data_IF_548536259674
#
_entry.id   IF_548536259674
#
_cell.length_a   1.000
_cell.length_b   1.000
_cell.length_c   1.000
_cell.angle_alpha   90.00
_cell.angle_beta   90.00
_cell.angle_gamma   90.00
#
_symmetry.space_group_name_H-M   'P 1'
#
loop_
_entity.id
_entity.type
_entity.pdbx_description
1 polymer ?
#
# COMPACT_ATOMS: atom_id res chain seq x y z
N UNK A 1 -49.27 36.78 64.23
CA UNK A 1 -49.69 37.24 62.71
C UNK A 1 -47.90 38.12 62.71
N UNK A 2 -48.16 36.73 61.53
CA UNK A 2 -46.79 37.22 60.34
C UNK A 2 -46.59 35.93 59.33
N UNK A 3 -46.99 36.38 58.42
CA UNK A 3 -46.83 35.08 57.15
C UNK A 3 -45.79 35.27 56.81
N UNK A 4 -45.08 34.15 56.97
CA UNK A 4 -43.61 33.57 55.82
C UNK A 4 -44.09 33.07 54.31
N UNK A 5 -43.20 33.77 53.70
CA UNK A 5 -43.32 34.18 52.18
C UNK A 5 -42.45 33.07 51.71
N UNK A 6 -42.86 31.80 51.40
CA UNK A 6 -42.14 30.81 50.92
C UNK A 6 -41.61 31.43 49.31
N UNK A 7 -40.09 31.25 49.19
CA UNK A 7 -39.57 31.80 47.71
C UNK A 7 -40.04 30.95 46.30
N UNK A 8 -40.56 31.57 45.35
CA UNK A 8 -41.33 31.05 44.54
C UNK A 8 -39.75 30.17 43.59
N UNK A 9 -39.35 28.75 43.84
CA UNK A 9 -38.19 28.37 42.68
C UNK A 9 -38.85 28.55 40.81
N UNK A 10 -38.29 29.05 40.25
CA UNK A 10 -38.68 29.81 38.88
C UNK A 10 -38.06 28.03 38.09
N UNK A 11 -38.31 27.70 37.86
CA UNK A 11 -37.80 26.29 37.05
C UNK A 11 -37.78 27.42 35.55
N UNK A 12 -36.67 27.75 35.61
CA UNK A 12 -36.22 28.28 34.11
C UNK A 12 -35.98 26.57 33.37
N UNK A 13 -36.49 26.95 32.42
CA UNK A 13 -36.70 25.81 31.05
C UNK A 13 -35.28 25.91 30.78
N UNK A 14 -34.76 24.35 29.74
CA UNK A 14 -33.99 24.04 28.85
C UNK A 14 -32.61 24.88 28.97
N UNK A 15 -31.84 23.63 29.75
CA UNK A 15 -30.26 23.59 29.23
C UNK A 15 -30.46 22.85 27.71
N UNK A 16 -30.29 23.28 26.65
CA UNK A 16 -29.91 23.13 25.81
C UNK A 16 -28.60 23.01 25.30
N UNK A 17 -28.01 21.89 26.04
CA UNK A 17 -26.53 22.02 25.79
C UNK A 17 -25.89 22.52 24.40
N UNK A 18 -25.25 23.32 24.13
CA UNK A 18 -25.07 24.19 23.58
C UNK A 18 -24.14 23.73 22.38
N UNK A 19 -24.19 21.93 21.67
CA UNK A 19 -23.84 21.33 20.70
C UNK A 19 -23.44 22.28 19.68
N UNK A 20 -23.29 23.67 20.04
CA UNK A 20 -23.21 24.73 18.64
C UNK A 20 -21.59 25.33 19.47
N UNK A 21 -21.48 25.43 20.52
CA UNK A 21 -19.91 25.55 20.96
C UNK A 21 -18.64 24.69 20.83
N UNK A 22 -19.15 23.29 20.70
CA UNK A 22 -18.04 22.19 20.66
C UNK A 22 -18.09 22.31 18.51
N UNK A 23 -18.49 22.66 18.25
CA UNK A 23 -18.30 22.98 16.67
C UNK A 23 -17.09 23.92 15.89
N UNK A 24 -16.71 24.92 16.92
CA UNK A 24 -15.72 25.91 17.00
C UNK A 24 -14.56 25.58 17.42
N UNK A 25 -13.86 23.97 17.26
CA UNK A 25 -12.78 23.49 17.36
C UNK A 25 -12.44 23.53 15.75
N UNK A 26 -11.55 25.25 15.86
CA UNK A 26 -11.01 25.28 14.32
C UNK A 26 -10.44 24.19 13.94
N UNK A 27 -10.88 23.68 12.39
CA UNK A 27 -9.72 22.91 12.15
C UNK A 27 -8.39 23.18 12.03
N UNK A 28 -7.17 22.50 12.38
CA UNK A 28 -5.58 22.63 12.60
C UNK A 28 -5.84 23.80 11.18
N UNK A 29 -5.39 24.92 11.39
CA UNK A 29 -5.55 25.62 10.63
C UNK A 29 -5.09 25.49 9.06
N UNK A 30 -5.91 25.63 8.23
CA UNK A 30 -5.94 25.16 6.66
C UNK A 30 -4.17 25.86 6.27
N UNK A 31 -4.20 27.02 6.83
CA UNK A 31 -2.31 27.76 6.68
C UNK A 31 -1.46 26.87 6.89
N UNK A 32 -1.02 26.02 8.08
CA UNK A 32 -0.34 25.30 8.64
C UNK A 32 0.10 24.25 7.50
N UNK A 33 -0.84 23.82 6.72
CA UNK A 33 -1.11 22.52 6.00
C UNK A 33 -0.39 23.33 4.34
N UNK A 34 -1.20 24.43 3.72
CA UNK A 34 -0.90 24.81 2.71
C UNK A 34 0.64 25.55 2.64
N UNK A 35 1.40 26.06 3.89
CA UNK A 35 2.54 25.93 3.79
C UNK A 35 3.64 24.57 3.98
N UNK A 36 3.21 23.79 4.18
CA UNK A 36 3.85 22.28 4.55
C UNK A 36 3.98 22.38 2.88
N UNK A 37 2.64 22.05 2.33
CA UNK A 37 2.25 21.41 1.00
C UNK A 37 3.30 22.58 -0.26
N UNK A 38 3.66 23.59 0.08
CA UNK A 38 4.14 24.25 -0.77
C UNK A 38 5.71 24.02 -0.77
N UNK A 39 6.37 23.37 0.00
CA UNK A 39 8.06 22.41 0.16
C UNK A 39 7.79 21.17 0.34
N UNK A 40 6.70 19.95 -0.97
CA UNK A 40 7.25 19.02 -1.48
C UNK A 40 8.81 19.07 -1.89
N UNK A 41 9.54 18.62 -0.65
CA UNK A 41 11.03 18.52 -1.22
C UNK A 41 10.71 17.09 -1.54
N UNK A 42 11.91 16.60 -2.21
CA UNK A 42 11.70 15.25 -2.68
C UNK A 42 12.78 14.37 -2.26
N UNK A 43 12.30 14.00 -0.88
CA UNK A 43 12.69 13.64 0.57
C UNK A 43 13.93 12.82 0.40
N UNK A 44 13.90 11.81 -1.25
CA UNK A 44 14.62 10.66 -1.81
C UNK A 44 15.48 10.69 -2.17
N UNK A 45 15.54 12.16 -3.17
CA UNK A 45 16.61 12.95 -4.49
C UNK A 45 18.02 12.38 -4.21
N UNK A 46 18.56 12.52 -2.50
CA UNK A 46 20.06 12.63 -2.41
C UNK A 46 20.26 12.10 -0.80
N UNK A 47 18.95 11.22 -0.90
CA UNK A 47 19.16 10.10 0.63
C UNK A 47 20.40 9.55 0.48
N UNK A 48 21.01 9.52 1.18
CA UNK A 48 22.10 9.16 2.41
C UNK A 48 21.73 8.20 2.98
N UNK A 49 22.93 7.12 3.73
CA UNK A 49 22.97 6.19 5.06
C UNK A 49 22.50 6.93 5.97
N UNK A 50 23.56 8.12 6.57
CA UNK A 50 23.44 8.67 7.93
C UNK A 50 22.04 9.28 7.86
N UNK A 51 21.30 10.29 7.11
CA UNK A 51 20.12 10.86 6.90
C UNK A 51 19.05 9.88 7.47
N UNK A 52 19.07 8.75 6.82
CA UNK A 52 18.12 7.35 7.14
C UNK A 52 18.66 6.65 8.75
N UNK A 53 19.37 6.64 8.63
CA UNK A 53 19.33 6.37 9.91
C UNK A 53 19.63 7.42 10.99
N UNK A 54 19.59 8.81 11.22
CA UNK A 54 19.00 9.64 11.77
C UNK A 54 17.35 9.57 11.83
N UNK A 55 17.01 9.77 10.78
CA UNK A 55 15.64 9.52 10.38
C UNK A 55 14.93 8.27 11.22
N UNK A 56 15.38 7.19 11.55
CA UNK A 56 14.96 5.91 11.89
C UNK A 56 15.18 5.93 13.51
N UNK A 57 15.97 6.55 14.08
CA UNK A 57 16.55 6.96 15.58
C UNK A 57 15.86 8.11 15.72
N UNK A 58 15.34 9.06 15.19
CA UNK A 58 14.81 9.93 15.37
C UNK A 58 12.94 9.16 15.78
N UNK A 59 12.42 8.26 14.89
CA UNK A 59 11.12 7.30 14.98
C UNK A 59 11.28 6.76 16.63
N UNK A 60 12.29 6.13 16.55
CA UNK A 60 12.28 5.13 17.93
C UNK A 60 12.43 5.65 19.14
N UNK A 61 12.80 7.06 19.28
CA UNK A 61 12.90 8.21 19.65
C UNK A 61 11.69 8.84 20.14
N UNK A 62 10.32 8.43 19.20
CA UNK A 62 9.04 9.07 19.38
C UNK A 62 9.01 10.11 18.68
N UNK A 63 9.41 10.37 17.44
CA UNK A 63 9.42 11.52 16.44
C UNK A 63 9.41 10.97 15.05
N UNK A 64 8.43 10.39 14.35
CA UNK A 64 8.36 9.79 13.33
C UNK A 64 8.16 10.42 11.82
N UNK A 65 8.24 12.20 12.41
CA UNK A 65 8.11 12.59 11.20
C UNK A 65 9.15 13.10 9.91
N UNK A 66 10.30 12.64 10.31
CA UNK A 66 11.49 12.38 9.34
C UNK A 66 11.24 11.16 8.49
N UNK A 67 10.90 10.09 9.11
CA UNK A 67 11.33 8.63 8.35
C UNK A 67 9.78 8.70 8.00
N UNK A 68 8.47 8.96 8.91
CA UNK A 68 7.27 9.01 7.85
C UNK A 68 7.04 9.97 6.45
N UNK A 69 8.19 10.28 6.27
CA UNK A 69 8.16 11.23 4.88
C UNK A 69 8.64 10.58 4.13
N UNK A 70 9.81 9.86 4.57
CA UNK A 70 11.11 9.09 3.78
C UNK A 70 10.07 7.76 3.19
N UNK A 71 9.39 7.26 4.03
CA UNK A 71 8.39 5.94 3.63
C UNK A 71 7.51 6.32 3.01
N UNK A 72 6.96 7.49 3.07
CA UNK A 72 5.85 7.84 1.65
C UNK A 72 6.31 7.95 0.68
N UNK A 73 7.66 8.92 0.58
CA UNK A 73 8.32 8.98 -0.71
C UNK A 73 8.71 7.55 -1.34
N UNK A 74 9.26 6.70 -0.85
CA UNK A 74 9.92 5.12 -1.03
C UNK A 74 8.54 4.56 -1.54
N UNK A 75 7.48 4.49 -0.70
CA UNK A 75 6.04 3.72 -1.39
C UNK A 75 5.56 4.23 -2.29
N UNK A 76 5.78 5.85 -3.06
CA UNK A 76 5.43 6.38 -3.79
C UNK A 76 6.10 6.16 -5.37
N UNK A 77 7.93 5.90 -4.89
CA UNK A 77 8.69 6.15 -5.88
C UNK A 77 9.18 4.18 -6.31
N UNK A 78 9.46 3.87 -5.12
CA UNK A 78 10.06 2.21 -5.15
C UNK A 78 8.85 1.60 -6.26
N UNK A 79 9.12 0.92 -7.26
CA UNK A 79 8.00 -0.02 -8.23
C UNK A 79 8.13 -1.62 -7.44
N UNK A 80 9.06 -2.41 -6.69
CA UNK A 80 8.57 -3.18 -6.15
C UNK A 80 7.71 -2.91 -4.32
N UNK A 81 8.21 -2.01 -4.06
CA UNK A 81 7.98 -1.49 -2.32
C UNK A 81 6.69 -0.94 -2.61
N UNK A 82 6.32 -0.20 -3.87
CA UNK A 82 4.70 0.08 -4.49
C UNK A 82 4.17 -1.27 -4.40
N UNK A 83 4.18 -2.00 -5.43
CA UNK A 83 3.72 -3.03 -5.61
C UNK A 83 3.21 -4.03 -4.29
N UNK A 84 4.25 -4.61 -3.87
CA UNK A 84 4.57 -4.92 -2.85
C UNK A 84 2.88 -4.71 -1.62
N UNK A 85 3.03 -3.40 -1.37
CA UNK A 85 2.38 -2.81 -0.28
C UNK A 85 0.88 -2.52 -0.88
N UNK A 86 0.81 -2.56 -1.98
CA UNK A 86 -0.75 -2.28 -2.75
C UNK A 86 -1.17 -3.90 -3.06
N UNK A 87 -0.62 -4.72 -3.27
CA UNK A 87 -1.04 -6.39 -3.51
C UNK A 87 -1.22 -7.01 -1.87
N UNK A 88 -0.81 -5.92 -0.77
CA UNK A 88 -1.28 -6.65 0.30
C UNK A 88 -2.09 -5.71 0.99
N UNK A 89 -2.33 -4.22 0.55
CA UNK A 89 -4.04 -3.69 0.81
C UNK A 89 -4.50 -3.83 0.62
N UNK A 90 -4.66 -4.57 -1.09
CA UNK A 90 -5.98 -4.79 -1.73
C UNK A 90 -6.19 -6.34 -1.33
N UNK A 91 -5.41 -6.92 -0.93
CA UNK A 91 -5.53 -8.58 -0.44
C UNK A 91 -6.83 -8.36 0.37
N UNK A 92 -6.51 -7.61 1.29
CA UNK A 92 -7.79 -7.21 2.83
C UNK A 92 -8.41 -6.54 2.54
N UNK A 93 -8.52 -5.10 1.81
CA UNK A 93 -9.35 -4.59 1.70
C UNK A 93 -10.60 -4.61 0.67
N UNK A 94 -10.39 -5.45 0.27
CA UNK A 94 -11.60 -6.44 -0.94
C UNK A 94 -12.29 -7.15 -0.31
N UNK A 95 -11.69 -7.56 1.17
CA UNK A 95 -12.98 -8.59 1.52
C UNK A 95 -14.21 -8.00 1.72
N UNK A 96 -15.36 -9.17 1.57
CA UNK A 96 -16.65 -8.80 2.45
C UNK A 96 -16.16 -8.92 3.78
N UNK A 97 -17.49 -8.22 4.49
CA UNK A 97 -17.40 -7.93 5.98
C UNK A 97 -18.97 -8.51 5.95
N UNK A 98 -18.71 -8.67 7.56
CA UNK A 98 -19.40 -9.56 8.12
C UNK A 98 -20.06 -8.83 9.21
N UNK A 99 -20.90 -9.43 10.01
CA UNK A 99 -21.23 -8.78 11.82
C UNK A 99 -21.98 -10.17 12.31
N UNK A 100 -21.27 -10.48 13.46
CA UNK A 100 -21.43 -12.12 13.68
C UNK A 100 -22.24 -11.27 14.94
N UNK A 101 -23.56 -11.96 15.54
CA UNK A 101 -23.95 -11.98 17.01
C UNK A 101 -23.12 -13.04 17.74
N UNK A 102 -23.08 -12.41 19.44
CA UNK A 102 -22.28 -12.90 20.23
C UNK A 102 -22.72 -13.85 20.82
N UNK A 103 -24.41 -14.02 20.68
CA UNK A 103 -25.31 -14.57 21.46
C UNK A 103 -26.29 -14.79 20.54
N UNK A 104 -27.42 -15.53 21.35
CA UNK A 104 -28.78 -15.66 20.40
C UNK A 104 -29.62 -15.15 21.54
N UNK A 105 -29.66 -13.64 21.21
CA UNK A 105 -30.62 -13.00 22.16
C UNK A 105 -31.21 -11.90 21.31
N UNK A 106 -32.17 -11.26 21.38
CA UNK A 106 -33.07 -10.23 20.25
C UNK A 106 -32.08 -9.10 20.21
N UNK A 107 -31.91 -8.93 21.45
CA UNK A 107 -30.52 -7.29 21.60
C UNK A 107 -29.00 -7.65 21.03
N UNK A 108 -28.96 -8.55 20.63
CA UNK A 108 -27.70 -9.13 19.80
C UNK A 108 -27.62 -8.78 18.32
N UNK A 109 -29.26 -9.65 18.01
CA UNK A 109 -29.29 -8.89 16.58
C UNK A 109 -29.97 -7.26 16.31
N UNK A 110 -30.55 -6.96 17.38
CA UNK A 110 -30.26 -4.93 17.00
C UNK A 110 -29.33 -4.62 17.04
N UNK A 111 -28.06 -5.30 18.26
CA UNK A 111 -26.43 -4.20 17.73
C UNK A 111 -25.92 -4.84 16.40
N UNK A 112 -26.15 -6.06 15.77
CA UNK A 112 -25.97 -6.74 14.27
C UNK A 112 -26.35 -5.61 13.48
N UNK A 113 -27.64 -5.38 13.75
CA UNK A 113 -28.26 -4.67 12.31
C UNK A 113 -27.62 -3.02 12.80
N UNK A 114 -27.64 -2.66 13.34
CA UNK A 114 -26.91 -1.14 13.73
C UNK A 114 -25.51 -1.32 13.53
N UNK A 115 -25.00 -1.99 13.84
CA UNK A 115 -23.32 -2.23 13.19
C UNK A 115 -23.00 -2.63 11.88
N UNK A 116 -23.94 -3.13 11.14
CA UNK A 116 -24.20 -3.54 9.82
C UNK A 116 -24.37 -2.24 8.96
N UNK A 117 -25.68 -1.74 9.44
CA UNK A 117 -26.13 -0.13 8.95
C UNK A 117 -25.13 1.14 9.04
N UNK A 118 -24.26 0.91 10.29
CA UNK A 118 -22.78 1.74 10.21
C UNK A 118 -21.77 1.54 9.16
N UNK A 119 -21.33 0.46 9.07
CA UNK A 119 -20.48 0.01 8.47
C UNK A 119 -21.01 -0.05 7.19
N UNK A 120 -21.71 -0.50 6.27
CA UNK A 120 -22.29 -0.02 5.56
C UNK A 120 -22.71 1.71 4.73
N UNK A 121 -22.63 2.21 5.39
CA UNK A 121 -22.76 3.93 5.60
C UNK A 121 -21.92 4.71 5.73
N UNK A 122 -20.36 3.85 6.57
CA UNK A 122 -19.40 4.85 6.79
C UNK A 122 -19.06 5.55 5.57
N UNK A 123 -18.21 6.56 5.57
CA UNK A 123 -17.58 7.17 4.77
C UNK A 123 -15.76 7.21 5.48
N UNK A 124 -15.18 7.12 4.45
CA UNK A 124 -13.64 7.12 4.12
C UNK A 124 -13.24 8.41 3.80
N UNK A 125 -12.34 9.08 4.00
CA UNK A 125 -11.16 9.85 3.49
C UNK A 125 -10.02 10.25 3.63
N UNK A 126 -9.04 11.64 3.48
CA UNK A 126 -8.04 11.73 3.73
C UNK A 126 -8.32 13.50 4.29
N UNK A 127 -6.88 13.29 5.08
CA UNK A 127 -6.89 14.66 5.29
C UNK A 127 -5.72 15.56 4.38
N UNK A 128 -4.78 14.86 3.46
CA UNK A 128 -3.70 14.71 2.52
C UNK A 128 -4.37 15.65 0.97
N UNK A 129 -5.71 14.84 1.09
CA UNK A 129 -6.17 14.22 -0.10
C UNK A 129 -7.88 14.77 -0.34
N UNK A 130 -8.74 15.77 -0.67
CA UNK A 130 -10.21 16.20 -0.09
C UNK A 130 -11.04 15.32 -1.25
N UNK A 131 -10.42 14.65 -2.69
CA UNK A 131 -10.83 14.23 -3.54
C UNK A 131 -10.70 12.65 -3.34
N UNK A 132 -9.99 11.71 -2.70
CA UNK A 132 -10.12 10.73 -1.81
C UNK A 132 -11.37 10.34 -1.21
N UNK A 133 -12.41 9.50 -1.33
CA UNK A 133 -13.03 9.34 -0.90
C UNK A 133 -13.60 8.16 -0.69
N UNK A 134 -14.27 7.38 -0.26
CA UNK A 134 -15.02 5.74 -0.01
C UNK A 134 -15.50 5.87 1.16
N UNK A 135 -16.05 4.08 1.17
CA UNK A 135 -16.51 3.76 2.36
C UNK A 135 -15.56 2.74 3.20
N UNK A 136 -15.98 1.49 3.96
CA UNK A 136 -15.46 0.91 4.24
C UNK A 136 -14.08 0.55 3.54
N UNK A 137 -13.77 -0.21 2.48
CA UNK A 137 -13.00 -0.99 2.01
C UNK A 137 -11.42 0.21 1.74
N UNK A 138 -12.18 1.64 1.48
CA UNK A 138 -10.81 2.90 1.70
C UNK A 138 -10.52 2.94 3.06
N UNK A 139 -11.31 2.75 4.37
CA UNK A 139 -10.83 2.58 5.56
C UNK A 139 -9.94 1.16 5.85
N UNK A 140 -10.36 0.21 5.63
CA UNK A 140 -9.87 -0.70 6.11
C UNK A 140 -7.99 -1.03 4.88
N UNK A 141 -8.05 -0.31 3.59
CA UNK A 141 -6.98 0.23 3.17
C UNK A 141 -6.06 0.95 3.27
N UNK A 142 -6.74 2.05 4.35
CA UNK A 142 -5.97 2.74 4.48
C UNK A 142 -5.51 2.68 6.38
N UNK A 143 -6.04 2.03 6.90
CA UNK A 143 -5.50 1.12 7.87
C UNK A 143 -4.78 0.23 7.80
N UNK A 144 -4.52 -0.59 7.14
CA UNK A 144 -3.22 -1.32 6.08
C UNK A 144 -1.92 -0.53 6.27
N UNK A 145 -2.22 0.67 6.52
CA UNK A 145 -1.05 1.45 6.33
C UNK A 145 -0.29 1.68 7.30
N UNK A 146 -0.71 0.58 8.59
CA UNK A 146 0.05 0.65 9.79
C UNK A 146 1.22 -0.85 9.53
N UNK A 147 1.17 -1.80 8.67
CA UNK A 147 1.44 -2.23 8.45
C UNK A 147 3.13 -2.06 7.88
N UNK A 148 3.33 -1.15 7.08
CA UNK A 148 4.26 -0.20 6.47
C UNK A 148 5.16 0.96 7.68
N UNK A 149 4.28 1.62 7.99
CA UNK A 149 3.80 2.92 8.43
C UNK A 149 4.16 2.59 10.19
N UNK A 150 4.30 1.36 10.71
CA UNK A 150 3.65 1.13 12.14
C UNK A 150 2.49 1.83 12.97
N UNK A 151 1.84 2.77 12.40
CA UNK A 151 0.74 3.16 12.71
C UNK A 151 0.25 4.49 11.46
N UNK A 152 -1.48 4.06 11.65
CA UNK A 152 -2.63 4.39 10.76
C UNK A 152 -3.35 5.26 11.64
N UNK A 153 -3.45 6.56 11.29
CA UNK A 153 -4.07 7.19 12.01
C UNK A 153 -5.60 8.05 11.62
N UNK A 154 -6.72 8.08 12.30
CA UNK A 154 -7.97 8.77 11.47
C UNK A 154 -8.56 9.69 12.56
N UNK A 155 -9.31 10.37 12.18
CA UNK A 155 -10.24 11.30 12.88
C UNK A 155 -11.45 10.68 12.85
N UNK A 156 -12.24 10.53 14.03
CA UNK A 156 -13.37 9.79 13.43
C UNK A 156 -14.34 11.01 14.33
N UNK A 157 -15.50 11.39 13.24
CA UNK A 157 -16.80 11.98 13.65
C UNK A 157 -17.77 11.44 13.13
N UNK A 158 -18.72 11.23 14.20
CA UNK A 158 -19.64 10.55 14.85
C UNK A 158 -20.91 11.23 14.67
N UNK A 159 -21.76 11.85 13.56
CA UNK A 159 -23.25 11.82 13.26
C UNK A 159 -24.16 10.72 13.97
N UNK A 160 -25.08 11.21 15.14
CA UNK A 160 -26.32 10.92 15.32
C UNK A 160 -27.79 11.34 14.51
N UNK A 161 -28.16 10.40 13.67
CA UNK A 161 -29.67 11.11 13.17
C UNK A 161 -30.76 10.41 13.69
N UNK A 162 -31.48 10.36 14.56
CA UNK A 162 -32.75 9.83 15.14
C UNK A 162 -32.05 8.19 15.39
N UNK A 163 -31.15 8.13 16.22
CA UNK A 163 -30.87 6.55 16.19
C UNK A 163 -29.87 5.99 14.95
N UNK A 164 -29.84 6.65 13.87
CA UNK A 164 -28.97 6.00 13.30
C UNK A 164 -27.58 6.54 13.26
N UNK A 165 -26.49 6.33 13.46
CA UNK A 165 -25.24 6.65 13.74
C UNK A 165 -24.63 6.25 12.57
N UNK A 166 -23.76 7.30 12.20
CA UNK A 166 -22.92 7.69 11.01
C UNK A 166 -21.37 8.00 11.11
N UNK A 167 -20.27 7.46 10.60
CA UNK A 167 -19.19 7.79 11.14
C UNK A 167 -18.19 8.09 9.96
N UNK A 168 -17.68 9.32 9.81
CA UNK A 168 -16.84 9.62 8.96
C UNK A 168 -15.19 9.86 9.50
N UNK A 169 -14.79 9.26 8.68
CA UNK A 169 -13.12 8.45 9.10
C UNK A 169 -12.23 9.72 8.00
N UNK A 170 -11.21 10.34 8.76
CA UNK A 170 -10.62 10.96 7.88
C UNK A 170 -8.79 10.83 8.11
N UNK A 171 -8.03 9.97 7.48
CA UNK A 171 -7.05 9.59 7.59
C UNK A 171 -5.75 10.16 7.90
N UNK A 172 -4.93 10.94 8.63
CA UNK A 172 -4.02 11.74 9.03
C UNK A 172 -2.73 10.70 9.03
N UNK A 173 -1.80 11.79 7.93
CA UNK A 173 -0.33 11.37 7.92
C UNK A 173 0.39 11.32 9.57
N UNK A 174 0.95 10.29 9.08
CA UNK A 174 2.19 9.99 10.65
C UNK A 174 3.43 11.41 11.01
N UNK A 175 3.41 12.25 9.71
CA UNK A 175 4.32 13.28 10.22
C UNK A 175 3.87 14.20 10.66
N UNK A 176 2.45 14.19 10.86
CA UNK A 176 1.71 14.78 12.36
C UNK A 176 1.57 14.50 14.25
N UNK A 177 2.38 13.42 13.65
CA UNK A 177 2.39 12.72 15.00
C UNK A 177 3.58 12.77 15.87
N UNK A 178 4.02 12.76 17.12
CA UNK A 178 5.04 12.53 17.87
C UNK A 178 4.32 11.34 18.88
N UNK A 179 5.35 10.54 19.37
CA UNK A 179 5.01 9.40 20.44
C UNK A 179 6.15 9.10 21.45
N UNK A 180 6.86 10.61 21.92
CA UNK A 180 7.99 10.44 23.07
C UNK A 180 7.48 10.06 24.24
N UNK A 181 6.07 10.13 24.42
CA UNK A 181 5.59 9.55 26.24
C UNK A 181 4.94 8.00 25.77
N UNK A 182 5.12 7.37 24.79
CA UNK A 182 4.92 6.26 24.40
C UNK A 182 3.35 6.15 23.99
N UNK A 183 2.67 7.63 23.79
CA UNK A 183 1.47 7.75 23.29
C UNK A 183 1.01 8.57 21.92
N UNK A 184 0.28 8.00 21.32
CA UNK A 184 0.39 9.00 20.13
C UNK A 184 -0.20 10.53 20.30
N UNK A 185 0.58 11.77 20.15
CA UNK A 185 0.25 12.91 20.25
C UNK A 185 0.36 13.54 18.97
N UNK A 186 -1.00 14.68 18.53
CA UNK A 186 -0.55 15.21 17.21
C UNK A 186 -0.24 16.68 17.73
N UNK A 187 0.73 17.10 16.89
CA UNK A 187 1.28 18.50 16.79
C UNK A 187 0.62 19.42 16.01
N UNK A 188 0.24 20.29 16.86
CA UNK A 188 -0.35 21.65 16.59
C UNK A 188 0.38 22.67 15.71
N UNK A 189 1.45 22.79 15.85
CA UNK A 189 2.68 23.70 14.78
C UNK A 189 3.84 23.11 13.98
N UNK A 190 3.77 24.11 12.80
CA UNK A 190 4.74 23.74 11.78
C UNK A 190 6.62 23.87 12.49
N UNK A 191 7.30 22.64 12.91
CA UNK A 191 8.41 22.07 13.27
C UNK A 191 8.24 22.06 14.42
N UNK A 192 7.42 21.78 14.76
CA UNK A 192 7.38 21.02 16.39
C UNK A 192 7.64 19.63 16.05
N UNK A 193 8.17 19.11 17.35
CA UNK A 193 8.84 17.51 17.26
C UNK A 193 8.49 16.83 18.55
N UNK A 194 8.12 17.53 19.80
CA UNK A 194 7.54 17.09 20.99
C UNK A 194 5.92 18.10 21.66
N UNK A 195 5.96 17.56 22.75
CA UNK A 195 4.75 18.63 23.17
C UNK A 195 3.53 18.61 22.44
N UNK A 196 2.85 17.65 21.63
CA UNK A 196 1.82 17.18 20.94
C UNK A 196 0.51 17.58 22.06
N UNK A 197 -0.40 17.48 21.21
CA UNK A 197 -1.45 17.66 22.35
C UNK A 197 -1.99 15.70 22.29
N UNK A 198 -3.05 15.88 23.28
CA UNK A 198 -3.49 14.44 23.52
C UNK A 198 -4.01 14.09 22.55
N UNK A 199 -4.13 12.56 21.82
CA UNK A 199 -5.85 12.52 21.17
C UNK A 199 -6.81 12.07 22.41
N UNK A 200 -8.28 12.26 21.99
CA UNK A 200 -9.15 12.23 22.35
C UNK A 200 -9.82 10.32 22.04
N UNK A 201 -9.58 9.67 23.22
CA UNK A 201 -9.98 8.26 22.96
C UNK A 201 -11.01 7.70 21.93
N UNK A 202 -12.09 8.52 21.99
CA UNK A 202 -13.59 8.48 21.11
C UNK A 202 -13.79 9.46 19.99
N UNK A 203 -12.17 10.32 19.70
CA UNK A 203 -12.31 10.78 18.42
C UNK A 203 -11.34 10.24 17.60
N UNK A 204 -10.60 9.32 18.09
CA UNK A 204 -9.10 8.99 16.97
C UNK A 204 -9.27 7.08 16.98
N UNK A 205 -8.80 6.62 15.73
CA UNK A 205 -8.96 4.89 15.43
C UNK A 205 -7.41 5.21 14.94
N UNK A 206 -6.14 4.27 15.79
CA UNK A 206 -5.19 4.30 15.45
C UNK A 206 -5.14 2.30 15.24
N UNK A 207 -4.60 2.31 14.02
CA UNK A 207 -4.44 1.51 13.75
C UNK A 207 -3.16 0.99 13.74
N UNK A 208 -2.30 -0.29 14.70
CA UNK A 208 -0.64 -0.14 14.95
C UNK A 208 -0.65 -1.76 14.12
N UNK A 209 0.85 -1.77 13.73
CA UNK A 209 1.25 -2.84 12.44
C UNK A 209 2.60 -2.98 12.95
N UNK A 210 3.74 -3.78 12.15
CA UNK A 210 5.19 -3.90 12.25
C UNK A 210 6.11 -2.79 11.87
N UNK A 211 5.72 -1.78 10.84
CA UNK A 211 6.53 -0.74 10.72
C UNK A 211 7.28 -1.56 9.50
N UNK A 212 7.13 -2.52 8.79
CA UNK A 212 7.70 -2.79 7.69
C UNK A 212 9.06 -2.12 6.77
N UNK A 213 8.60 -0.99 6.68
CA UNK A 213 8.96 0.67 6.34
C UNK A 213 10.69 0.77 7.04
N UNK A 214 10.97 0.13 7.75
CA UNK A 214 12.20 0.32 9.14
C UNK A 214 13.22 -0.39 8.13
N UNK A 215 13.01 -2.23 7.74
CA UNK A 215 13.73 -2.63 7.32
C UNK A 215 13.67 -2.71 5.38
N UNK A 216 12.70 -1.89 4.69
CA UNK A 216 12.65 -1.57 3.47
C UNK A 216 12.93 -0.29 2.96
N UNK A 217 13.23 0.62 3.93
CA UNK A 217 13.95 1.74 3.73
C UNK A 217 15.33 1.78 3.70
N UNK A 218 15.81 0.62 4.54
CA UNK A 218 17.09 0.16 4.24
C UNK A 218 17.43 -0.44 2.72
N UNK A 219 16.93 -1.37 2.93
CA UNK A 219 16.93 -2.04 1.50
C UNK A 219 16.82 -1.39 -0.07
N UNK A 220 15.98 -0.54 0.34
CA UNK A 220 15.81 0.58 -0.61
C UNK A 220 16.86 1.54 -1.12
N UNK A 221 18.01 2.13 -0.39
CA UNK A 221 19.05 2.53 -0.48
C UNK A 221 20.08 1.30 -1.13
N UNK A 222 20.08 -0.18 -0.45
CA UNK A 222 20.71 -0.91 -1.33
C UNK A 222 20.56 -1.32 -2.66
N UNK A 223 19.35 -0.83 -2.90
CA UNK A 223 19.10 -1.02 -4.22
C UNK A 223 19.23 0.27 -4.91
N UNK A 224 19.04 1.43 -4.54
CA UNK A 224 19.28 2.76 -5.43
C UNK A 224 20.54 2.98 -5.49
N UNK A 225 22.10 2.97 -4.45
CA UNK A 225 23.09 3.48 -4.65
C UNK A 225 23.40 2.24 -5.87
N UNK A 226 23.74 1.46 -6.08
CA UNK A 226 23.87 0.49 -6.93
C UNK A 226 23.32 0.62 -8.11
N UNK A 227 21.96 1.04 -8.24
CA UNK A 227 21.81 1.98 -9.82
C UNK A 227 22.07 2.82 -10.58
N UNK A 228 21.94 3.64 -9.29
CA UNK A 228 22.43 4.61 -9.72
C UNK A 228 24.04 4.73 -10.47
N UNK A 229 24.98 3.93 -9.78
CA UNK A 229 26.27 3.75 -10.18
C UNK A 229 26.39 2.93 -11.59
N UNK A 230 25.11 1.59 -11.92
CA UNK A 230 25.20 1.19 -13.33
C UNK A 230 24.89 2.16 -14.14
N UNK A 231 23.79 3.05 -14.30
CA UNK A 231 23.40 4.13 -14.80
C UNK A 231 24.27 4.64 -15.78
N UNK A 232 25.51 5.54 -14.15
CA UNK A 232 26.95 6.04 -14.50
C UNK A 232 27.63 5.11 -15.28
N UNK A 233 27.85 3.42 -15.42
CA UNK A 233 28.94 2.61 -16.01
C UNK A 233 27.49 2.63 -17.69
N UNK A 234 26.55 2.25 -17.58
CA UNK A 234 25.89 2.41 -19.09
C UNK A 234 26.09 3.82 -19.66
N UNK A 235 26.04 4.82 -19.05
CA UNK A 235 26.64 6.02 -20.05
C UNK A 235 27.74 6.02 -20.51
N UNK A 236 28.64 6.04 -19.33
CA UNK A 236 30.17 5.67 -19.68
C UNK A 236 30.47 4.60 -20.78
N UNK A 237 29.93 3.19 -20.74
CA UNK A 237 29.97 2.63 -21.92
C UNK A 237 29.28 2.41 -23.15
N UNK A 238 28.21 3.13 -23.20
CA UNK A 238 27.70 3.33 -24.01
C UNK A 238 28.15 4.55 -25.24
N UNK A 239 29.16 5.11 -24.67
CA UNK A 239 30.05 6.30 -25.64
C UNK A 239 31.58 6.35 -24.67
N UNK A 240 31.64 4.81 -25.05
CA UNK A 240 33.57 4.81 -25.12
C UNK A 240 34.42 6.13 -25.16
N UNK A 241 34.96 6.13 -24.45
CA UNK A 241 35.86 7.59 -24.78
C UNK A 241 36.83 7.21 -25.66
N UNK A 242 37.12 8.45 -26.45
CA UNK A 242 38.22 8.18 -27.54
C UNK A 242 39.50 8.67 -27.27
N UNK A 243 40.24 7.78 -27.84
CA UNK A 243 41.65 8.11 -27.49
C UNK A 243 42.35 8.37 -29.44
N UNK A 244 42.48 9.73 -30.23
CA UNK A 244 42.83 9.95 -31.18
C UNK A 244 44.83 10.18 -30.94
N UNK A 245 45.50 9.54 -31.74
CA UNK A 245 46.90 9.67 -32.18
C UNK A 245 46.96 10.46 -33.02
N UNK A 246 47.81 11.41 -33.28
CA UNK A 246 48.03 12.05 -34.75
C UNK A 246 49.44 12.38 -34.56
N UNK A 247 49.98 12.52 -36.06
CA UNK A 247 51.58 13.18 -36.27
C UNK A 247 51.42 14.57 -36.59
N UNK A 248 49.98 15.25 -36.77
CA UNK A 248 49.89 16.87 -36.76
C UNK A 248 50.20 17.81 -35.34
N UNK A 249 51.03 18.52 -35.81
CA UNK A 249 50.85 19.83 -34.46
C UNK A 249 49.98 20.21 -34.10
N UNK A 250 49.97 20.63 -32.82
CA UNK A 250 48.67 21.78 -32.32
C UNK A 250 48.50 23.01 -32.84
N UNK A 251 47.33 23.32 -33.35
CA UNK A 251 47.28 24.52 -34.25
C UNK A 251 47.46 24.53 -35.28
N UNK A 252 47.51 23.57 -35.91
CA UNK A 252 47.58 23.65 -37.68
C UNK A 252 45.70 23.07 -37.99
N UNK A 253 45.36 22.91 -39.24
CA UNK A 253 44.19 22.78 -39.94
C UNK A 253 44.10 21.53 -39.37
N UNK A 254 45.18 20.26 -39.74
CA UNK A 254 45.23 18.82 -39.56
C UNK A 254 44.58 18.44 -38.29
N UNK A 255 45.58 19.55 -37.01
CA UNK A 255 45.02 18.69 -36.13
C UNK A 255 43.64 19.50 -35.39
N UNK A 256 42.95 20.38 -36.09
CA UNK A 256 41.74 21.01 -35.84
C UNK A 256 40.25 19.98 -36.33
N UNK A 257 40.96 19.48 -37.75
CA UNK A 257 40.03 18.36 -37.99
C UNK A 257 39.64 16.82 -37.45
N UNK A 258 41.67 16.61 -36.67
CA UNK A 258 41.25 15.60 -35.81
C UNK A 258 40.43 15.77 -34.83
N UNK A 259 40.48 17.25 -34.04
CA UNK A 259 39.73 16.90 -32.81
C UNK A 259 38.15 17.55 -33.19
N UNK A 260 38.26 17.54 -34.26
CA UNK A 260 36.56 17.89 -35.10
C UNK A 260 35.68 16.22 -35.41
N UNK A 261 37.04 15.62 -35.64
CA UNK A 261 36.50 14.21 -35.89
C UNK A 261 36.37 13.14 -34.49
N UNK A 262 36.96 13.42 -33.38
CA UNK A 262 36.59 13.28 -32.15
C UNK A 262 35.64 13.52 -31.60
N UNK A 263 35.32 14.50 -31.76
CA UNK A 263 34.17 15.23 -31.36
C UNK A 263 33.16 14.32 -32.03
N UNK A 264 32.73 14.67 -33.16
CA UNK A 264 31.44 14.04 -34.08
C UNK A 264 31.81 12.68 -33.68
N UNK A 265 32.56 11.68 -33.51
CA UNK A 265 32.68 10.46 -33.35
C UNK A 265 31.37 9.69 -32.74
N UNK A 266 30.64 10.33 -31.53
CA UNK A 266 29.33 9.44 -30.94
C UNK A 266 28.18 9.48 -31.66
N UNK A 267 28.01 10.56 -32.80
CA UNK A 267 26.35 9.98 -33.21
C UNK A 267 26.62 9.27 -35.00
N UNK A 268 27.34 9.21 -35.60
CA UNK A 268 27.26 7.98 -36.95
C UNK A 268 28.87 7.86 -36.92
N UNK A 269 29.57 6.71 -36.78
CA UNK A 269 30.88 6.20 -37.11
C UNK A 269 31.08 5.65 -38.41
N UNK A 270 31.27 7.00 -39.18
CA UNK A 270 32.17 7.04 -40.15
C UNK A 270 33.53 7.65 -40.36
N UNK A 271 34.67 7.29 -40.13
CA UNK A 271 35.69 8.14 -40.03
C UNK A 271 36.73 6.77 -41.40
N UNK A 272 37.15 7.91 -41.99
CA UNK A 272 38.20 7.59 -43.01
C UNK A 272 39.91 8.04 -42.57
N UNK A 273 40.62 7.10 -42.16
CA UNK A 273 41.96 8.05 -41.57
C UNK A 273 43.32 8.18 -43.00
N UNK A 274 43.97 9.02 -42.47
CA UNK A 274 45.56 8.80 -43.58
C UNK A 274 46.20 7.93 -42.58
N UNK A 275 47.52 7.91 -43.30
CA UNK A 275 48.54 7.19 -42.95
C UNK A 275 49.32 8.38 -41.59
N UNK A 276 48.97 7.91 -40.52
CA UNK A 276 49.90 8.47 -39.23
C UNK A 276 48.52 9.03 -38.11
N UNK A 277 47.30 8.39 -38.70
CA UNK A 277 46.79 9.10 -37.66
C UNK A 277 45.65 7.84 -36.73
N UNK A 278 45.73 7.44 -36.14
CA UNK A 278 44.96 6.16 -35.30
C UNK A 278 44.09 6.67 -34.24
N UNK A 279 42.76 6.73 -34.17
CA UNK A 279 41.63 6.19 -32.95
C UNK A 279 41.31 4.75 -32.55
N UNK A 280 41.25 4.91 -31.12
CA UNK A 280 40.77 3.65 -30.54
C UNK A 280 39.86 4.04 -29.55
N UNK A 281 38.79 3.30 -29.67
CA UNK A 281 37.68 3.26 -28.15
C UNK A 281 38.80 2.99 -26.77
N UNK A 282 38.44 3.71 -26.23
CA UNK A 282 39.49 3.39 -24.82
C UNK A 282 38.27 1.98 -24.29
N UNK A 283 38.42 0.83 -24.31
CA UNK A 283 37.44 0.15 -23.90
C UNK A 283 37.55 -0.09 -22.41
N UNK A 284 36.23 0.04 -21.42
CA UNK A 284 36.72 0.30 -20.21
C UNK A 284 35.87 -0.88 -19.89
N UNK A 285 35.47 -1.53 -20.83
CA UNK A 285 34.61 -3.23 -20.46
C UNK A 285 35.60 -4.08 -19.42
N UNK A 286 34.57 -4.20 -18.41
CA UNK A 286 34.88 -5.15 -17.07
C UNK A 286 34.74 -6.54 -17.96
N UNK A 287 35.60 -7.63 -17.58
CA UNK A 287 36.26 -8.89 -18.26
C UNK A 287 34.77 -9.57 -17.12
N UNK A 288 33.66 -10.08 -17.36
CA UNK A 288 32.92 -10.40 -16.65
C UNK A 288 31.40 -10.23 -16.39
N UNK A 289 30.62 -10.56 -15.28
CA UNK A 289 29.11 -10.13 -15.25
C UNK A 289 29.26 -8.68 -14.27
N UNK A 290 28.24 -7.94 -14.63
CA UNK A 290 28.29 -6.99 -13.36
C UNK A 290 27.51 -7.07 -12.68
N UNK A 291 28.06 -6.88 -11.10
CA UNK A 291 27.50 -7.48 -9.71
C UNK A 291 26.27 -6.63 -9.36
N UNK A 292 25.93 -5.67 -10.02
CA UNK A 292 24.44 -4.75 -9.93
C UNK A 292 23.09 -5.57 -10.47
N UNK A 293 22.85 -6.19 -11.60
CA UNK A 293 21.71 -6.77 -11.64
C UNK A 293 21.75 -8.10 -10.74
N UNK A 294 22.78 -9.14 -9.66
CA UNK A 294 22.47 -9.88 -8.79
C UNK A 294 21.89 -9.07 -7.48
N UNK A 295 22.35 -8.12 -7.49
CA UNK A 295 22.65 -7.60 -6.33
C UNK A 295 20.60 -6.95 -5.97
N UNK A 296 20.40 -5.69 -7.14
CA UNK A 296 19.54 -5.62 -6.97
C UNK A 296 17.97 -6.61 -7.05
N UNK A 297 18.38 -8.08 -7.94
CA UNK A 297 17.29 -9.17 -7.82
C UNK A 297 17.27 -9.84 -6.15
N UNK A 298 18.66 -9.67 -5.70
CA UNK A 298 18.34 -10.02 -4.02
C UNK A 298 17.94 -9.30 -3.37
N UNK A 299 17.75 -8.25 -3.28
CA UNK A 299 17.07 -6.95 -2.59
C UNK A 299 15.50 -7.19 -2.73
N UNK A 300 15.23 -7.18 -4.04
CA UNK A 300 13.78 -7.14 -5.00
C UNK A 300 13.07 -8.24 -3.88
N UNK A 301 13.37 -9.69 -4.18
CA UNK A 301 13.35 -10.86 -3.52
C UNK A 301 13.33 -10.61 -1.92
N UNK A 302 14.29 -9.94 -1.46
CA UNK A 302 14.12 -9.73 0.14
C UNK A 302 12.99 -8.79 0.51
N UNK A 303 12.73 -7.96 0.09
CA UNK A 303 11.96 -7.76 0.14
C UNK A 303 10.47 -7.90 -0.26
N UNK A 304 10.10 -9.22 -1.04
CA UNK A 304 9.11 -9.80 -1.36
C UNK A 304 8.74 -10.76 -0.03
N UNK A 305 9.81 -11.54 -0.08
CA UNK A 305 9.76 -12.19 1.30
C UNK A 305 9.32 -11.96 2.68
N UNK A 306 9.79 -9.89 3.30
CA UNK A 306 9.45 -9.49 3.87
C UNK A 306 8.18 -9.22 4.15
N UNK A 307 7.17 -8.50 3.00
CA UNK A 307 6.25 -8.41 3.07
C UNK A 307 5.15 -9.47 2.40
N UNK A 308 5.10 -10.51 1.69
CA UNK A 308 4.24 -11.32 1.56
C UNK A 308 4.85 -12.98 2.43
N UNK A 309 6.09 -12.97 2.91
CA UNK A 309 6.57 -14.49 3.49
C UNK A 309 6.80 -15.03 2.30
N UNK A 310 6.82 -14.44 1.36
CA UNK A 310 7.40 -15.31 -0.20
C UNK A 310 7.88 -14.25 -1.50
N UNK A 311 9.11 -15.19 -1.43
CA UNK A 311 9.63 -14.48 -3.06
C UNK A 311 9.20 -15.15 -4.27
N UNK A 312 8.50 -16.45 -4.39
CA UNK A 312 8.71 -17.10 -5.68
C UNK A 312 7.37 -16.82 -6.05
N UNK A 313 6.32 -16.07 -5.54
CA UNK A 313 4.74 -15.82 -6.43
C UNK A 313 5.05 -14.80 -7.39
N UNK A 314 6.12 -14.17 -6.97
CA UNK A 314 6.38 -12.29 -7.60
C UNK A 314 7.71 -12.82 -8.56
N UNK A 315 8.55 -13.63 -8.60
CA UNK A 315 9.98 -13.66 -9.02
C UNK A 315 10.06 -15.12 -10.20
N UNK A 316 9.70 -16.62 -9.92
CA UNK A 316 9.64 -17.29 -10.12
C UNK A 316 8.49 -18.11 -10.88
N UNK A 317 8.89 -18.65 -11.68
CA UNK A 317 7.96 -19.42 -12.50
C UNK A 317 7.86 -20.68 -12.59
N UNK A 318 8.77 -22.06 -11.62
CA UNK A 318 9.21 -23.18 -12.03
C UNK A 318 8.81 -24.29 -11.20
N UNK A 319 8.67 -24.30 -9.90
CA UNK A 319 8.28 -24.85 -9.12
C UNK A 319 7.12 -25.10 -8.45
N UNK A 320 6.33 -25.96 -8.84
CA UNK A 320 4.62 -26.40 -8.34
C UNK A 320 4.64 -26.48 -6.57
N UNK A 321 5.31 -27.35 -6.00
CA UNK A 321 5.45 -27.54 -4.79
C UNK A 321 5.71 -26.77 -3.83
N UNK A 322 7.00 -25.98 -4.65
CA UNK A 322 7.83 -24.37 -3.62
C UNK A 322 5.97 -23.44 -3.84
N UNK A 323 5.42 -22.95 -4.39
CA UNK A 323 4.63 -22.58 -5.28
C UNK A 323 3.41 -22.74 -4.16
N UNK A 324 2.56 -23.88 -3.97
CA UNK A 324 1.92 -24.40 -3.12
C UNK A 324 1.90 -23.53 -1.32
N UNK A 325 3.21 -23.84 -0.77
CA UNK A 325 3.43 -23.81 0.32
C UNK A 325 3.73 -21.99 0.20
N UNK A 326 3.91 -21.55 -0.45
CA UNK A 326 4.25 -20.36 -0.32
C UNK A 326 2.96 -19.39 -0.32
N UNK A 327 2.03 -19.84 -1.26
CA UNK A 327 0.57 -19.82 -1.03
C UNK A 327 0.27 -19.59 0.22
N UNK A 328 0.68 -20.49 1.17
CA UNK A 328 0.03 -20.88 1.92
C UNK A 328 0.32 -19.92 3.73
N UNK A 329 1.36 -19.40 3.03
CA UNK A 329 2.20 -18.36 4.19
C UNK A 329 1.91 -17.03 3.73
N UNK A 330 1.53 -16.97 2.58
CA UNK A 330 0.98 -15.58 2.23
C UNK A 330 -0.86 -15.63 2.45
N UNK A 331 -1.55 -16.70 2.96
CA UNK A 331 -2.63 -16.90 3.41
C UNK A 331 -2.43 -16.30 5.07
N UNK A 332 -1.67 -17.09 5.80
CA UNK A 332 -1.62 -16.87 7.31
C UNK A 332 -1.35 -15.28 7.38
N UNK A 333 -0.57 -14.69 7.06
CA UNK A 333 -0.01 -12.94 6.63
C UNK A 333 -1.69 -12.56 6.66
N UNK A 334 -2.23 -12.44 5.29
CA UNK A 334 -3.49 -12.05 5.16
C UNK A 334 -4.45 -12.62 6.53
N UNK A 335 -4.56 -13.81 7.45
CA UNK A 335 -5.19 -14.05 8.07
C UNK A 335 -5.36 -13.42 9.75
N UNK A 336 -3.80 -12.96 9.58
CA UNK A 336 -3.29 -11.83 11.01
C UNK A 336 -3.28 -10.66 10.32
N UNK A 337 -3.65 -10.09 9.50
CA UNK A 337 -3.79 -8.30 8.74
C UNK A 337 -5.19 -8.31 8.99
N UNK A 338 -6.20 -9.54 8.60
CA UNK A 338 -7.42 -8.86 8.69
C UNK A 338 -8.15 -9.62 10.24
N UNK A 339 -7.66 -10.32 11.01
CA UNK A 339 -7.88 -10.52 12.64
C UNK A 339 -7.03 -9.12 13.26
N UNK A 340 -6.20 -8.68 12.88
CA UNK A 340 -5.62 -7.01 13.91
C UNK A 340 -6.54 -6.10 13.36
N UNK A 341 -7.13 -5.70 11.96
CA UNK A 341 -7.48 -4.69 11.64
C UNK A 341 -9.57 -4.92 12.19
N UNK A 342 -9.64 -6.25 12.14
CA UNK A 342 -10.99 -6.47 12.63
C UNK A 342 -11.19 -6.36 14.19
N UNK A 343 -10.17 -6.92 15.19
CA UNK A 343 -9.67 -6.42 16.54
C UNK A 343 -10.03 -5.01 16.77
N UNK A 344 -9.11 -4.49 16.10
CA UNK A 344 -8.92 -2.60 16.05
C UNK A 344 -10.13 -1.89 15.96
N UNK A 345 -11.20 -2.39 15.37
CA UNK A 345 -12.95 -1.70 14.68
C UNK A 345 -13.77 -2.08 16.28
N UNK A 346 -13.50 -4.22 16.60
CA UNK A 346 -14.38 -4.20 17.41
C UNK A 346 -14.25 -3.45 18.73
N UNK A 347 -12.97 -3.83 18.96
CA UNK A 347 -12.59 -2.95 20.22
C UNK A 347 -12.68 -1.19 20.52
N UNK A 348 -12.46 -0.61 19.36
CA UNK A 348 -12.73 0.79 19.30
C UNK A 348 -14.23 1.16 19.08
N UNK A 349 -14.55 1.24 18.02
CA UNK A 349 -15.76 1.17 17.15
C UNK A 349 -16.70 0.71 17.15
N UNK A 350 -17.06 -0.51 17.31
CA UNK A 350 -18.28 -1.32 17.81
C UNK A 350 -18.90 -0.77 19.34
N UNK A 351 -17.72 -0.81 20.24
CA UNK A 351 -18.31 -0.13 21.85
C UNK A 351 -18.99 1.11 21.49
N UNK A 352 -18.08 1.96 20.98
CA UNK A 352 -18.28 3.70 20.60
C UNK A 352 -19.88 3.84 20.06
N UNK A 353 -20.10 3.11 18.85
CA UNK A 353 -21.32 2.88 17.76
C UNK A 353 -22.58 2.76 18.60
N UNK A 354 -22.36 1.01 19.37
CA UNK A 354 -23.46 0.75 20.47
C UNK A 354 -23.22 1.61 21.36
N UNK A 355 -22.62 2.32 22.24
CA UNK A 355 -22.85 2.99 22.88
C UNK A 355 -24.00 3.90 22.68
N UNK A 356 -23.53 4.69 21.67
CA UNK A 356 -24.22 6.35 21.05
C UNK A 356 -25.42 6.09 20.60
N UNK A 357 -26.01 4.17 19.68
CA UNK A 357 -27.14 3.91 19.49
C UNK A 357 -27.86 3.73 20.10
N UNK A 358 -27.31 2.89 21.56
CA UNK A 358 -28.23 2.24 22.73
C UNK A 358 -27.72 2.42 24.01
N UNK A 359 -27.05 3.17 24.02
CA UNK A 359 -26.68 3.46 25.69
C UNK A 359 -25.68 1.86 26.04
N UNK A 360 -25.70 0.93 25.37
CA UNK A 360 -25.00 -0.08 26.06
C UNK A 360 -23.48 0.41 26.00
N UNK A 361 -22.68 -0.29 26.80
CA UNK A 361 -21.46 -0.26 27.46
C UNK A 361 -20.58 -1.69 26.33
N UNK A 362 -21.45 -2.51 26.47
CA UNK A 362 -20.94 -3.63 25.54
C UNK A 362 -21.54 -4.49 24.03
N UNK A 363 -20.86 -4.18 23.17
CA UNK A 363 -20.91 -4.68 22.19
C UNK A 363 -21.63 -6.81 22.26
N UNK A 364 -22.89 -6.87 21.77
CA UNK A 364 -23.41 -8.07 21.59
C UNK A 364 -23.09 -8.76 19.80
N UNK A 365 -22.54 -7.75 18.92
CA UNK A 365 -22.12 -8.36 17.59
C UNK A 365 -20.86 -7.76 17.79
N UNK A 366 -19.58 -8.75 16.62
CA UNK A 366 -18.57 -7.95 16.77
C UNK A 366 -18.53 -7.98 15.05
N UNK A 367 -17.81 -7.21 14.20
CA UNK A 367 -17.07 -6.89 13.01
C UNK A 367 -16.03 -8.22 12.43
N UNK A 368 -16.41 -8.76 11.47
CA UNK A 368 -14.94 -9.41 11.22
C UNK A 368 -15.21 -9.90 9.58
N UNK A 369 -13.65 -9.67 8.99
CA UNK A 369 -13.86 -9.90 8.03
C UNK A 369 -13.85 -11.31 7.35
N UNK A 370 -14.60 -11.58 5.70
CA UNK A 370 -14.60 -13.02 5.36
C UNK A 370 -13.34 -13.29 4.94
N UNK A 371 -12.46 -13.90 5.09
CA UNK A 371 -11.64 -14.36 4.49
C UNK A 371 -11.94 -15.86 3.47
N UNK A 372 -11.83 -16.40 2.40
CA UNK A 372 -11.41 -16.86 1.42
C UNK A 372 -11.38 -18.53 2.38
N UNK A 373 -12.17 -19.11 2.75
CA UNK A 373 -12.31 -20.59 2.99
C UNK A 373 -11.77 -21.71 1.95
N UNK A 374 -10.48 -21.71 2.08
CA UNK A 374 -9.54 -22.33 1.48
C UNK A 374 -9.91 -23.96 1.34
N UNK A 375 -10.26 -24.37 2.11
CA UNK A 375 -10.78 -25.89 2.19
C UNK A 375 -11.79 -26.13 1.58
N UNK A 376 -12.94 -25.11 1.94
CA UNK A 376 -13.87 -25.31 1.18
C UNK A 376 -14.05 -25.00 -0.24
N UNK A 377 -13.04 -24.22 -0.69
CA UNK A 377 -12.64 -24.30 -2.07
C UNK A 377 -12.01 -25.35 -2.79
N UNK A 378 -11.65 -25.43 -1.98
CA UNK A 378 -10.84 -27.19 -2.46
C UNK A 378 -11.58 -28.41 -2.38
N UNK A 379 -12.22 -28.47 -1.69
CA UNK A 379 -13.53 -28.98 -1.25
C UNK A 379 -14.60 -28.85 -2.53
N UNK A 380 -14.97 -28.01 -2.69
CA UNK A 380 -15.74 -27.56 -3.97
C UNK A 380 -15.35 -27.85 -5.28
N UNK A 381 -13.95 -27.50 -5.30
CA UNK A 381 -13.19 -27.92 -6.91
C UNK A 381 -12.86 -29.54 -7.01
N UNK A 382 -13.07 -30.27 -5.81
CA UNK A 382 -13.09 -32.01 -6.41
C UNK A 382 -14.67 -32.19 -5.90
N UNK A 383 -15.42 -31.56 -5.66
CA UNK A 383 -16.77 -31.95 -6.11
C UNK A 383 -17.04 -31.77 -7.41
N UNK A 384 -16.49 -30.50 -8.32
CA UNK A 384 -16.60 -30.02 -9.21
C UNK A 384 -15.84 -31.08 -10.62
N UNK A 385 -14.88 -31.39 -10.14
CA UNK A 385 -14.03 -32.79 -10.47
C UNK A 385 -14.72 -33.73 -10.66
N UNK A 386 -15.18 -34.37 -9.60
CA UNK A 386 -16.11 -35.68 -9.78
C UNK A 386 -16.86 -35.54 -10.14
N UNK A 387 -18.24 -34.51 -10.46
CA UNK A 387 -18.95 -34.05 -10.86
C UNK A 387 -18.97 -34.25 -12.62
N UNK A 388 -17.42 -33.26 -12.86
CA UNK A 388 -17.04 -33.79 -14.49
C UNK A 388 -16.82 -35.48 -15.07
N UNK A 389 -16.33 -36.17 -13.94
CA UNK A 389 -15.70 -37.70 -14.11
C UNK A 389 -17.19 -38.41 -14.19
N UNK A 390 -18.32 -38.05 -13.93
CA UNK A 390 -19.45 -38.66 -14.44
C UNK A 390 -19.98 -38.17 -14.93
N UNK A 391 -19.47 -37.38 -16.22
CA UNK A 391 -20.22 -36.77 -16.74
C UNK A 391 -21.37 -35.49 -16.75
N UNK A 392 -21.48 -34.87 -15.94
CA UNK A 392 -21.92 -33.74 -15.75
C UNK A 392 -20.98 -32.63 -15.72
N UNK A 393 -21.36 -31.80 -16.43
CA UNK A 393 -20.70 -30.64 -16.67
C UNK A 393 -21.29 -29.11 -16.19
N UNK A 394 -20.71 -28.86 -14.88
CA UNK A 394 -21.08 -27.24 -14.86
C UNK A 394 -21.03 -26.30 -15.63
N UNK A 395 -22.26 -24.90 -15.28
CA UNK A 395 -21.91 -23.96 -16.17
C UNK A 395 -20.44 -23.43 -15.89
N UNK A 396 -19.62 -23.55 -17.68
CA UNK A 396 -18.62 -22.60 -17.44
C UNK A 396 -18.45 -20.94 -17.07
N UNK A 397 -19.82 -20.39 -17.36
CA UNK A 397 -19.78 -18.96 -16.50
C UNK A 397 -20.05 -18.74 -15.48
N UNK A 398 -21.05 -19.93 -14.87
CA UNK A 398 -20.82 -19.82 -13.49
C UNK A 398 -19.69 -20.34 -12.46
N UNK A 399 -18.82 -21.25 -13.08
CA UNK A 399 -17.82 -21.45 -12.46
C UNK A 399 -16.98 -20.16 -12.37
N UNK A 400 -17.12 -19.40 -13.39
CA UNK A 400 -16.25 -18.33 -13.51
C UNK A 400 -16.39 -16.97 -12.70
N UNK A 401 -17.50 -16.76 -12.34
CA UNK A 401 -18.11 -16.07 -11.49
C UNK A 401 -17.80 -16.79 -9.78
N UNK A 402 -17.87 -17.48 -9.53
CA UNK A 402 -17.58 -18.34 -8.56
C UNK A 402 -16.79 -18.02 -8.31
N UNK A 403 -15.35 -18.75 -8.79
CA UNK A 403 -14.10 -18.90 -9.13
C UNK A 403 -13.20 -17.54 -9.42
N UNK A 404 -13.96 -16.61 -9.14
CA UNK A 404 -13.42 -15.37 -10.51
C UNK A 404 -11.89 -15.80 -11.26
N UNK A 405 -12.08 -16.67 -12.53
CA UNK A 405 -11.09 -16.90 -13.00
C UNK A 405 -11.84 -16.36 -14.60
N UNK A 406 -10.96 -15.32 -15.36
CA UNK A 406 -10.96 -15.03 -16.81
C UNK A 406 -10.93 -16.48 -17.46
N UNK A 407 -12.45 -16.22 -18.07
CA UNK A 407 -12.35 -17.49 -19.52
C UNK A 407 -12.08 -17.05 -20.57
N UNK A 408 -10.91 -17.29 -21.01
CA UNK A 408 -11.02 -17.40 -22.45
C UNK A 408 -11.60 -17.74 -23.19
N UNK A 409 -12.36 -17.35 -24.29
CA UNK A 409 -13.06 -17.98 -25.23
C UNK A 409 -11.95 -18.99 -26.04
N UNK A 410 -11.87 -20.28 -25.20
CA UNK A 410 -11.60 -21.47 -26.02
C UNK A 410 -12.28 -21.91 -27.11
N UNK A 411 -11.81 -21.59 -28.42
CA UNK A 411 -12.10 -22.18 -29.72
C UNK A 411 -12.50 -23.64 -29.78
N UNK A 412 -13.41 -24.01 -29.28
CA UNK A 412 -14.28 -25.13 -29.61
C UNK A 412 -14.23 -25.45 -31.32
N UNK A 413 -13.40 -25.59 -31.77
CA UNK A 413 -13.77 -26.31 -33.39
C UNK A 413 -13.39 -27.85 -33.12
N UNK A 414 -14.28 -28.15 -33.31
CA UNK A 414 -14.83 -29.24 -34.25
C UNK A 414 -13.78 -30.25 -34.73
N UNK A 415 -13.99 -31.30 -33.96
CA UNK A 415 -13.69 -33.02 -33.88
C UNK A 415 -15.18 -33.36 -34.27
N UNK A 416 -16.21 -33.16 -35.54
CA UNK A 416 -16.79 -33.94 -36.27
C UNK A 416 -16.42 -34.17 -37.37
N UNK A 417 -16.47 -35.52 -37.70
CA UNK A 417 -16.25 -35.60 -39.16
C UNK A 417 -15.40 -35.60 -39.97
N UNK A 418 -14.45 -36.97 -40.23
CA UNK A 418 -14.03 -37.78 -41.72
C UNK A 418 -14.29 -39.34 -41.05
N UNK A 419 -15.51 -40.00 -41.41
CA UNK A 419 -15.52 -41.74 -41.58
C UNK A 419 -16.47 -41.09 -42.61
N UNK A 420 -16.25 -41.48 -43.74
CA UNK A 420 -16.69 -42.50 -44.99
C UNK A 420 -15.65 -41.87 -46.38
N UNK A 421 -15.66 -43.35 -46.96
CA UNK A 421 -15.43 -43.41 -48.39
C UNK A 421 -14.14 -43.48 -49.19
N UNK A 422 -13.37 -44.06 -48.99
CA UNK A 422 -12.84 -45.07 -49.98
C UNK A 422 -13.83 -45.48 -51.51
N UNK A 423 -13.62 -45.22 -52.26
CA UNK A 423 -12.75 -46.74 -53.12
C UNK A 423 -12.62 -46.14 -54.62
N UNK A 424 -11.28 -47.11 -54.80
CA UNK A 424 -10.63 -47.55 -56.05
C UNK A 424 -9.95 -46.68 -57.14
N UNK A 425 -9.40 -47.16 -57.76
CA UNK A 425 -8.90 -47.37 -59.00
C UNK A 425 -7.84 -46.76 -59.71
N UNK A 426 -6.54 -47.26 -59.57
CA UNK A 426 -6.39 -47.96 -60.87
C UNK A 426 -5.24 -47.15 -61.61
N UNK A 427 -4.31 -47.76 -62.36
CA UNK A 427 -3.33 -47.62 -63.17
C UNK A 427 -2.94 -45.86 -63.95
N UNK A 428 -2.04 -45.79 -63.75
CA UNK A 428 -0.35 -46.23 -65.03
C UNK A 428 0.72 -45.84 -64.21
#
# INVERSE_FOLDING_TARGET
>A
MGQSKLPKVNLRSSQKCDIVELMNTQPVSTNAYSRIEGRRINTIRNLRPETLSRALEAFENGRPAAAARIFEAILARDDAICGLNLKRKKSISRLDFEIVPLEDSPKAVQHQRTLKNFYSTLQAGSYGDLDKKGGIRLLISQMMDCVGMKYSVHKVEFQNDNGIVKGIFTQYPLWLFENTQKRLKILDREGQLTDGRELDPDEWLIACGDGLMFASSIAYLFKQLPLKDWLIYCERNGMPGIKAKTDAFPGTPQWENVCEAVREFGAEFHAVFSEGTEMDAIDVSTRGELPYPALIERVDRMMSALWRGSDLSTFSATDSVGASMQWYEETLIEEDDASNIAETLNRKIDALVIKLAHGDSVPLAKFRLKLPDYEERKHELEIIERLCAIGLKPDPLELARQFAFPLSETHSETQATQSQDDPKKNEI
#
